data_IF_294903952845
#
_entry.id   IF_294903952845
#
_cell.length_a   1.000
_cell.length_b   1.000
_cell.length_c   1.000
_cell.angle_alpha   90.00
_cell.angle_beta   90.00
_cell.angle_gamma   90.00
#
_symmetry.space_group_name_H-M   'P 1'
#
loop_
_entity.id
_entity.type
_entity.pdbx_description
1 polymer ?
#
# COMPACT_ATOMS: atom_id res chain seq x y z
N UNK A 1 -6.80 1.69 -50.25
CA UNK A 1 -7.93 2.37 -49.79
C UNK A 1 -8.10 3.35 -48.43
N UNK A 2 -8.39 4.73 -48.09
CA UNK A 2 -8.24 5.35 -47.00
C UNK A 2 -9.27 4.46 -45.54
N UNK A 3 -8.71 4.97 -44.33
CA UNK A 3 -9.28 4.25 -43.52
C UNK A 3 -10.71 4.69 -43.31
N UNK A 4 -11.24 3.52 -42.97
CA UNK A 4 -12.77 3.66 -42.76
C UNK A 4 -13.02 4.84 -41.46
N UNK A 5 -13.57 5.66 -41.03
CA UNK A 5 -14.17 6.60 -39.67
C UNK A 5 -14.51 5.17 -38.75
N UNK A 6 -14.12 5.19 -37.70
CA UNK A 6 -14.23 4.31 -36.82
C UNK A 6 -15.74 5.02 -36.31
N UNK A 7 -17.25 4.22 -36.91
CA UNK A 7 -18.50 4.09 -36.14
C UNK A 7 -18.06 3.75 -34.61
N UNK A 8 -18.98 4.27 -33.90
CA UNK A 8 -19.32 4.03 -32.63
C UNK A 8 -19.17 2.66 -32.03
N UNK A 9 -18.21 1.46 -31.43
CA UNK A 9 -18.23 0.18 -31.39
C UNK A 9 -18.61 0.29 -30.24
N UNK A 10 -20.13 -0.37 -30.05
CA UNK A 10 -20.00 -1.03 -28.38
C UNK A 10 -19.44 -1.97 -28.14
N UNK A 11 -17.87 -1.52 -27.67
CA UNK A 11 -17.64 -3.37 -26.77
C UNK A 11 -18.10 -4.22 -26.33
N UNK A 12 -19.31 -5.13 -26.16
CA UNK A 12 -19.38 -6.37 -25.72
C UNK A 12 -18.21 -6.95 -24.69
N UNK A 13 -17.64 -6.62 -23.91
CA UNK A 13 -16.71 -7.48 -22.47
C UNK A 13 -17.20 -8.23 -22.56
N UNK A 14 -17.57 -9.51 -22.27
CA UNK A 14 -17.45 -10.92 -21.70
C UNK A 14 -16.34 -11.62 -21.56
N UNK A 15 -16.47 -12.53 -20.80
CA UNK A 15 -14.79 -13.54 -20.58
C UNK A 15 -14.46 -14.12 -21.70
N UNK A 16 -14.65 -14.38 -22.56
CA UNK A 16 -14.89 -15.34 -24.23
C UNK A 16 -14.55 -14.00 -25.31
N UNK A 17 -14.40 -12.41 -24.75
CA UNK A 17 -13.53 -11.69 -26.06
C UNK A 17 -11.87 -10.67 -25.21
N UNK A 18 -10.73 -10.56 -25.80
CA UNK A 18 -10.05 -9.96 -25.82
C UNK A 18 -10.60 -8.60 -25.61
N UNK A 19 -10.24 -7.41 -25.04
CA UNK A 19 -10.29 -6.37 -24.87
C UNK A 19 -8.94 -5.29 -26.24
N UNK A 20 -9.74 -4.71 -27.08
CA UNK A 20 -8.71 -5.01 -28.36
C UNK A 20 -7.08 -3.73 -27.56
N UNK A 21 -7.44 -2.89 -26.77
CA UNK A 21 -6.46 -2.22 -25.87
C UNK A 21 -5.55 -2.98 -24.87
N UNK A 22 -6.09 -4.12 -24.70
CA UNK A 22 -5.82 -5.08 -23.33
C UNK A 22 -4.14 -5.29 -23.89
N UNK A 23 -3.92 -6.11 -24.85
CA UNK A 23 -2.54 -6.55 -25.28
C UNK A 23 -1.06 -4.93 -25.39
N UNK A 24 -1.80 -3.93 -25.88
CA UNK A 24 -0.98 -2.71 -25.53
C UNK A 24 -0.59 -2.12 -24.17
N UNK A 25 -1.42 -2.35 -23.50
CA UNK A 25 -1.75 -1.93 -22.19
C UNK A 25 -0.99 -2.86 -21.41
N UNK A 26 -0.98 -4.35 -21.44
CA UNK A 26 -0.69 -5.10 -20.96
C UNK A 26 1.10 -5.31 -20.91
N UNK A 27 1.71 -4.97 -22.61
CA UNK A 27 2.87 -4.49 -22.99
C UNK A 27 3.46 -3.68 -22.53
N UNK A 28 3.17 -2.56 -22.42
CA UNK A 28 3.19 -1.43 -21.47
C UNK A 28 3.60 -1.67 -19.83
N UNK A 29 2.84 -2.12 -19.71
CA UNK A 29 2.82 -2.74 -18.05
C UNK A 29 4.59 -3.55 -17.87
N UNK A 30 4.26 -4.82 -18.84
CA UNK A 30 5.52 -5.44 -18.82
C UNK A 30 6.76 -4.78 -18.93
N UNK A 31 6.79 -3.99 -19.58
CA UNK A 31 7.71 -2.83 -20.44
C UNK A 31 8.96 -2.39 -19.02
N UNK A 32 7.32 -1.32 -18.25
CA UNK A 32 7.36 -0.46 -17.73
C UNK A 32 8.45 -0.87 -16.34
N UNK A 33 7.43 -2.14 -16.06
CA UNK A 33 7.87 -2.74 -14.38
C UNK A 33 8.71 -3.68 -15.05
N UNK A 34 9.59 -4.45 -15.69
CA UNK A 34 10.34 -5.20 -15.93
C UNK A 34 9.83 -6.76 -16.03
N UNK A 35 8.46 -7.05 -15.93
CA UNK A 35 8.16 -8.43 -16.39
C UNK A 35 7.95 -8.78 -17.34
N UNK A 36 7.78 -10.20 -17.40
CA UNK A 36 7.50 -11.29 -18.69
C UNK A 36 6.09 -10.95 -19.01
N UNK A 37 4.78 -10.81 -17.60
CA UNK A 37 3.45 -11.43 -17.26
C UNK A 37 2.82 -10.26 -16.42
N UNK A 38 1.33 -10.05 -17.10
CA UNK A 38 0.84 -9.20 -16.53
C UNK A 38 -0.32 -9.81 -16.29
N UNK A 39 -1.16 -9.56 -14.89
CA UNK A 39 -2.44 -10.42 -14.94
C UNK A 39 -3.47 -8.83 -13.71
N UNK A 40 -4.64 -9.02 -14.44
CA UNK A 40 -5.24 -7.36 -13.39
C UNK A 40 -6.44 -8.17 -13.02
N UNK A 41 -6.87 -7.42 -11.94
CA UNK A 41 -7.95 -7.74 -10.99
C UNK A 41 -8.89 -6.51 -11.16
N UNK A 42 -9.75 -6.31 -10.35
CA UNK A 42 -11.03 -5.17 -10.13
C UNK A 42 -10.66 -4.63 -9.02
N UNK A 43 -9.74 -5.15 -7.99
CA UNK A 43 -9.69 -4.37 -6.53
C UNK A 43 -8.12 -4.97 -6.00
N UNK A 44 -7.66 -4.16 -5.15
CA UNK A 44 -6.20 -4.37 -4.91
C UNK A 44 -6.50 -5.49 -3.40
N UNK A 45 -7.30 -6.39 -3.23
CA UNK A 45 -7.97 -7.50 -2.09
C UNK A 45 -7.68 -8.67 -3.37
N UNK A 46 -8.75 -8.56 -4.30
CA UNK A 46 -8.24 -9.62 -5.40
C UNK A 46 -7.02 -10.06 -5.72
N UNK A 47 -6.01 -8.47 -6.17
CA UNK A 47 -4.72 -8.91 -6.84
C UNK A 47 -4.10 -9.85 -5.65
N UNK A 48 -4.15 -9.36 -4.59
CA UNK A 48 -2.97 -9.94 -3.31
C UNK A 48 -3.63 -11.52 -2.96
N UNK A 49 -4.84 -11.57 -3.08
CA UNK A 49 -5.44 -13.03 -2.97
C UNK A 49 -5.17 -14.10 -3.92
N UNK A 50 -4.99 -13.16 -5.19
CA UNK A 50 -4.89 -13.94 -6.91
C UNK A 50 -2.71 -14.14 -6.51
N UNK A 51 -2.26 -13.45 -5.88
CA UNK A 51 -0.61 -13.24 -5.93
C UNK A 51 -0.68 -14.52 -4.85
N UNK A 52 -1.29 -14.72 -3.49
CA UNK A 52 -1.02 -15.75 -3.01
C UNK A 52 -1.21 -17.06 -3.29
N UNK A 53 -2.19 -17.52 -4.46
CA UNK A 53 -2.50 -18.37 -4.85
C UNK A 53 -1.60 -18.79 -5.65
N UNK A 54 -1.05 -18.01 -6.82
CA UNK A 54 0.20 -18.47 -7.53
C UNK A 54 1.14 -18.72 -6.33
N UNK A 55 1.61 -17.97 -5.48
CA UNK A 55 2.93 -18.42 -4.40
C UNK A 55 2.42 -19.79 -4.19
N UNK A 56 1.58 -20.15 -3.58
CA UNK A 56 0.91 -21.21 -3.21
C UNK A 56 1.31 -22.56 -4.10
N UNK A 57 0.92 -22.29 -5.66
CA UNK A 57 0.70 -22.96 -6.72
C UNK A 57 2.12 -23.33 -6.96
N UNK A 58 2.68 -22.19 -6.63
CA UNK A 58 4.47 -22.05 -6.73
C UNK A 58 5.40 -23.12 -5.91
N UNK A 59 4.19 -22.97 -4.65
CA UNK A 59 5.27 -23.88 -3.78
C UNK A 59 5.37 -25.57 -3.94
N UNK A 60 4.04 -25.52 -4.29
CA UNK A 60 3.50 -26.72 -4.60
C UNK A 60 4.19 -27.58 -5.61
N UNK A 61 3.76 -26.83 -7.03
CA UNK A 61 4.61 -27.55 -7.91
C UNK A 61 5.76 -27.06 -8.48
N UNK A 62 5.81 -26.20 -8.20
CA UNK A 62 8.26 -25.93 -8.21
C UNK A 62 8.79 -26.27 -6.62
N UNK A 63 8.19 -25.90 -5.72
CA UNK A 63 9.33 -25.65 -4.90
C UNK A 63 8.67 -27.37 -3.60
N UNK A 64 7.92 -28.13 -4.34
CA UNK A 64 7.69 -29.63 -4.36
C UNK A 64 6.85 -29.38 -2.24
N UNK A 65 6.47 -28.34 -1.77
CA UNK A 65 5.75 -28.14 -1.04
C UNK A 65 4.69 -29.21 -0.32
N UNK A 66 4.16 -29.74 0.26
CA UNK A 66 3.11 -30.59 0.59
C UNK A 66 2.16 -29.54 0.56
N UNK A 67 1.05 -29.83 -0.32
CA UNK A 67 -0.11 -28.83 -0.71
C UNK A 67 -0.55 -28.86 0.46
N UNK A 68 -1.08 -29.79 1.81
CA UNK A 68 -1.61 -29.45 3.21
C UNK A 68 -0.89 -28.31 4.05
N UNK A 69 0.62 -28.37 4.02
CA UNK A 69 1.72 -28.11 4.85
C UNK A 69 2.00 -26.31 3.47
N UNK A 70 1.52 -26.04 2.67
CA UNK A 70 2.05 -24.34 2.10
C UNK A 70 1.55 -23.16 2.77
N UNK A 71 2.90 -22.50 3.27
CA UNK A 71 2.53 -21.12 3.75
C UNK A 71 2.68 -20.11 2.95
N UNK A 72 1.78 -18.89 3.23
CA UNK A 72 1.97 -17.64 2.71
C UNK A 72 2.29 -16.70 3.84
N UNK A 73 3.28 -15.77 3.96
CA UNK A 73 3.31 -15.66 5.53
C UNK A 73 3.08 -14.19 5.23
N UNK A 74 2.46 -13.54 5.91
CA UNK A 74 2.00 -11.85 6.38
C UNK A 74 2.66 -10.98 7.23
N UNK A 75 3.26 -10.16 7.00
CA UNK A 75 4.00 -9.05 7.94
C UNK A 75 2.76 -8.30 8.86
N UNK A 76 3.32 -7.78 10.08
CA UNK A 76 2.42 -7.39 11.35
C UNK A 76 2.20 -5.12 10.24
N UNK A 77 1.21 -4.91 10.86
CA UNK A 77 1.33 -3.73 10.58
C UNK A 77 0.76 -3.27 9.05
N UNK A 78 0.69 -4.74 8.17
CA UNK A 78 0.24 -4.31 6.57
C UNK A 78 -0.95 -4.71 6.36
N UNK A 79 -1.48 -4.11 5.27
CA UNK A 79 -3.11 -4.44 4.76
C UNK A 79 -2.99 -4.36 3.33
N UNK A 80 -3.70 -5.53 3.18
CA UNK A 80 -3.45 -6.30 2.05
C UNK A 80 -5.00 -6.76 1.53
N UNK A 81 -6.05 -5.89 2.45
CA UNK A 81 -7.26 -6.17 1.86
C UNK A 81 -8.20 -6.97 2.94
N UNK A 82 -9.68 -6.61 2.14
CA UNK A 82 -10.49 -7.39 2.87
C UNK A 82 -11.20 -8.79 2.75
N UNK A 83 -10.37 -9.67 1.75
CA UNK A 83 -11.02 -10.61 1.43
C UNK A 83 -10.71 -12.10 2.44
N UNK A 84 -11.25 -12.75 2.43
CA UNK A 84 -10.94 -14.01 3.52
C UNK A 84 -9.65 -14.76 3.68
N UNK A 85 -9.39 -14.78 1.97
CA UNK A 85 -8.24 -15.66 1.89
C UNK A 85 -6.80 -14.73 2.48
N UNK A 86 -6.95 -13.35 2.04
CA UNK A 86 -5.89 -12.76 2.94
C UNK A 86 -5.65 -11.74 3.95
N UNK A 87 -7.31 -11.97 4.35
CA UNK A 87 -7.21 -11.31 5.89
C UNK A 87 -6.56 -11.98 6.98
N UNK A 88 -6.48 -12.99 7.50
CA UNK A 88 -5.58 -13.76 8.00
C UNK A 88 -4.06 -13.23 7.73
N UNK A 89 -4.00 -12.98 6.92
CA UNK A 89 -2.22 -12.68 7.02
C UNK A 89 -1.84 -11.53 7.14
N UNK A 90 -2.89 -10.00 7.46
CA UNK A 90 -2.75 -9.34 8.52
C UNK A 90 -2.43 -9.09 10.08
N UNK A 91 -3.22 -9.70 10.54
CA UNK A 91 -3.71 -10.68 12.04
C UNK A 91 -3.18 -11.58 12.26
N UNK A 92 -1.80 -12.20 12.11
CA UNK A 92 -2.09 -13.63 12.65
C UNK A 92 -1.98 -13.84 14.24
N UNK A 93 -2.79 -13.76 14.57
CA UNK A 93 -3.36 -13.74 16.02
C UNK A 93 -3.05 -15.28 17.17
N UNK A 94 -1.99 -16.16 16.02
CA UNK A 94 -1.03 -16.79 16.98
C UNK A 94 0.28 -17.11 16.05
N UNK A 95 0.55 -16.08 15.29
CA UNK A 95 2.04 -16.09 14.11
C UNK A 95 2.27 -17.57 13.69
N UNK A 96 3.29 -17.58 12.74
CA UNK A 96 3.99 -18.66 12.48
C UNK A 96 4.76 -19.05 12.76
N UNK A 97 4.53 -20.46 13.82
CA UNK A 97 5.44 -20.86 14.68
C UNK A 97 5.26 -20.19 16.27
N UNK A 98 4.49 -19.37 15.97
CA UNK A 98 4.07 -18.67 17.84
C UNK A 98 4.35 -17.39 17.46
N UNK A 99 5.10 -16.59 16.40
CA UNK A 99 5.76 -15.51 16.27
C UNK A 99 5.00 -14.66 15.02
N UNK A 100 5.20 -13.37 15.34
CA UNK A 100 4.33 -12.51 14.45
C UNK A 100 5.33 -12.18 13.70
N UNK A 101 6.19 -12.12 12.43
CA UNK A 101 7.24 -11.33 11.82
C UNK A 101 6.52 -9.86 11.58
N UNK A 102 7.61 -9.30 12.38
CA UNK A 102 7.35 -7.70 12.78
C UNK A 102 7.77 -6.82 11.55
N UNK A 103 7.04 -5.41 10.83
CA UNK A 103 8.12 -4.75 10.46
C UNK A 103 8.66 -4.34 10.91
N UNK A 104 9.80 -3.85 10.33
CA UNK A 104 11.35 -3.32 10.17
C UNK A 104 11.98 -3.98 11.36
N UNK A 105 11.67 -5.44 10.94
CA UNK A 105 12.04 -6.43 12.45
C UNK A 105 12.81 -7.62 11.50
N UNK A 106 14.21 -7.29 10.08
CA UNK A 106 14.53 -8.47 9.58
C UNK A 106 14.68 -9.49 10.26
N UNK A 107 15.30 -9.72 11.25
CA UNK A 107 15.53 -10.89 12.27
C UNK A 107 14.13 -12.24 12.30
N UNK A 108 13.36 -12.03 12.34
CA UNK A 108 11.61 -12.43 12.70
C UNK A 108 12.05 -13.68 11.44
N UNK A 109 12.20 -12.71 10.41
CA UNK A 109 12.23 -13.67 9.12
C UNK A 109 13.21 -14.19 9.22
N UNK A 110 15.00 -13.97 9.52
CA UNK A 110 15.93 -15.12 9.75
C UNK A 110 15.15 -15.99 10.62
N UNK A 111 15.01 -16.24 11.64
CA UNK A 111 14.81 -16.98 12.76
C UNK A 111 13.36 -17.97 12.36
N UNK A 112 12.29 -17.55 11.36
CA UNK A 112 11.47 -18.39 11.27
C UNK A 112 11.89 -18.71 9.37
N UNK A 113 12.68 -18.44 9.02
CA UNK A 113 12.80 -18.81 7.64
C UNK A 113 13.85 -19.99 7.99
N UNK A 114 14.67 -20.18 8.71
CA UNK A 114 15.71 -20.68 9.50
C UNK A 114 15.09 -22.59 10.12
N UNK A 115 13.65 -22.18 10.87
CA UNK A 115 13.16 -23.57 11.45
C UNK A 115 11.93 -24.31 10.18
N UNK A 116 11.38 -22.84 9.49
CA UNK A 116 10.12 -23.40 8.89
C UNK A 116 10.29 -23.08 7.16
N UNK A 117 11.38 -23.17 6.52
CA UNK A 117 11.37 -22.27 5.00
C UNK A 117 10.90 -23.59 4.23
N UNK A 118 11.30 -25.08 4.54
CA UNK A 118 11.24 -25.97 3.06
C UNK A 118 8.92 -25.93 2.98
N UNK A 119 8.10 -25.05 3.95
CA UNK A 119 6.99 -24.93 3.97
C UNK A 119 6.31 -23.37 3.64
N UNK A 120 7.74 -23.04 3.36
CA UNK A 120 7.20 -21.19 3.35
C UNK A 120 7.09 -21.34 1.71
N UNK A 121 5.81 -20.80 1.06
CA UNK A 121 6.37 -20.60 -0.35
C UNK A 121 6.60 -19.37 -0.84
N UNK A 122 5.57 -18.22 0.09
CA UNK A 122 5.80 -16.94 -0.11
C UNK A 122 6.21 -16.03 1.18
N UNK A 123 6.51 -14.73 1.62
CA UNK A 123 6.49 -13.61 2.17
C UNK A 123 5.35 -12.28 1.18
N UNK A 124 4.49 -11.87 1.97
CA UNK A 124 3.82 -10.64 1.39
C UNK A 124 4.06 -9.53 2.10
N UNK A 125 4.19 -8.61 1.93
CA UNK A 125 4.22 -6.77 2.30
C UNK A 125 4.39 -5.79 1.23
N UNK A 126 3.72 -4.85 2.37
CA UNK A 126 4.04 -3.62 1.54
C UNK A 126 5.21 -2.52 1.69
N UNK A 127 6.04 -2.44 0.88
CA UNK A 127 7.07 -2.34 1.17
C UNK A 127 7.50 -1.03 1.92
N UNK A 128 6.84 0.03 2.22
CA UNK A 128 6.36 1.53 1.97
C UNK A 128 5.67 1.72 3.08
N UNK A 129 5.32 1.95 4.29
CA UNK A 129 4.66 2.07 5.03
C UNK A 129 4.48 3.44 5.96
N UNK A 130 5.77 4.48 5.64
CA UNK A 130 5.65 5.61 6.21
C UNK A 130 5.66 5.49 7.87
N UNK A 131 6.29 4.33 8.33
CA UNK A 131 5.61 4.27 9.87
C UNK A 131 7.37 4.44 10.17
N UNK A 132 8.67 3.90 9.31
CA UNK A 132 9.66 4.05 10.18
C UNK A 132 9.71 5.68 9.64
N UNK A 133 11.66 6.47 10.46
CA UNK A 133 11.88 7.80 10.46
C UNK A 133 12.12 8.29 9.27
N UNK A 134 12.40 6.98 8.08
CA UNK A 134 13.40 7.46 6.81
C UNK A 134 12.45 6.74 6.23
N UNK A 135 12.84 6.75 4.63
CA UNK A 135 12.42 6.12 3.56
C UNK A 135 13.65 5.20 3.04
N UNK A 136 14.82 5.57 3.78
CA UNK A 136 15.67 4.38 3.54
C UNK A 136 15.75 3.41 4.17
N UNK A 137 15.48 4.01 5.94
CA UNK A 137 15.13 2.69 6.97
C UNK A 137 14.16 1.69 5.94
N UNK A 138 12.98 2.00 5.85
CA UNK A 138 12.04 0.81 5.04
C UNK A 138 12.89 -0.33 4.13
N UNK A 139 13.16 0.80 3.30
CA UNK A 139 14.33 0.65 1.73
C UNK A 139 14.83 -0.89 2.41
N UNK A 140 15.96 -0.53 3.45
CA UNK A 140 16.98 -1.33 3.53
C UNK A 140 16.58 -2.44 4.64
N UNK A 141 15.07 -2.40 5.14
CA UNK A 141 14.54 -3.46 5.73
C UNK A 141 14.16 -4.06 4.40
N UNK A 142 13.61 -3.87 3.86
CA UNK A 142 12.56 -4.96 2.33
C UNK A 142 13.88 -5.39 1.68
N UNK A 143 14.85 -4.90 1.28
CA UNK A 143 15.95 -5.79 0.70
C UNK A 143 16.79 -6.33 1.58
N UNK A 144 16.56 -6.48 2.72
CA UNK A 144 16.97 -7.71 3.74
C UNK A 144 16.30 -8.82 4.02
N UNK A 145 15.02 -8.06 3.50
CA UNK A 145 13.96 -9.73 3.54
C UNK A 145 14.04 -10.07 2.12
N UNK A 146 14.12 -9.36 1.15
CA UNK A 146 14.14 -9.88 -0.18
C UNK A 146 15.31 -10.49 -0.55
N UNK A 147 16.81 -10.93 0.02
CA UNK A 147 17.47 -11.50 0.37
C UNK A 147 17.40 -12.58 0.81
N UNK A 148 16.71 -12.68 2.16
CA UNK A 148 16.72 -13.82 2.83
C UNK A 148 15.70 -14.57 2.03
N UNK A 149 14.81 -13.98 1.17
CA UNK A 149 13.83 -15.02 0.58
C UNK A 149 14.75 -15.58 -0.90
N UNK A 150 15.29 -14.74 -1.10
CA UNK A 150 16.34 -15.59 -2.55
C UNK A 150 17.21 -16.75 -1.31
N UNK A 151 17.72 -16.45 -0.43
CA UNK A 151 18.21 -17.19 0.04
C UNK A 151 17.84 -18.72 -0.06
N UNK A 152 16.69 -18.63 0.81
CA UNK A 152 15.93 -19.86 1.21
C UNK A 152 14.53 -20.28 0.09
N UNK A 153 15.38 -19.88 -0.68
CA UNK A 153 14.02 -20.04 -2.26
C UNK A 153 12.80 -20.10 -1.52
N UNK A 154 12.17 -18.57 -1.46
CA UNK A 154 10.84 -18.38 -1.14
C UNK A 154 10.72 -17.09 -2.25
N UNK A 155 9.42 -16.77 -2.19
CA UNK A 155 9.08 -16.16 -3.11
C UNK A 155 8.69 -14.52 -1.82
N UNK A 156 9.05 -13.46 -2.81
CA UNK A 156 8.72 -12.35 -2.23
C UNK A 156 7.76 -11.31 -2.94
N UNK A 157 6.50 -11.08 -2.02
CA UNK A 157 5.45 -10.47 -2.84
C UNK A 157 5.30 -9.21 -2.21
N UNK A 158 6.19 -8.23 -2.78
CA UNK A 158 5.74 -6.44 -2.73
C UNK A 158 4.06 -6.40 -3.11
N UNK A 159 3.47 -6.09 -2.01
CA UNK A 159 1.50 -5.68 -2.13
C UNK A 159 2.47 -4.18 -2.16
N UNK A 160 3.11 -3.46 -3.93
CA UNK A 160 2.95 -2.14 -3.99
C UNK A 160 3.04 -2.39 -5.70
N UNK A 161 2.50 -3.66 -5.74
CA UNK A 161 3.48 -4.28 -7.20
C UNK A 161 4.96 -5.09 -6.85
N UNK A 162 5.30 -6.05 -6.83
CA UNK A 162 6.54 -6.49 -7.44
C UNK A 162 6.60 -8.24 -7.19
N UNK A 163 6.34 -9.21 -8.21
CA UNK A 163 7.18 -10.22 -8.52
C UNK A 163 6.41 -11.77 -7.73
N UNK A 164 5.36 -12.25 -8.65
CA UNK A 164 4.98 -13.65 -8.90
C UNK A 164 4.01 -13.95 -10.43
N UNK A 165 4.31 -13.94 -11.17
CA UNK A 165 3.72 -14.02 -12.73
C UNK A 165 4.39 -15.06 -13.72
N UNK A 166 5.54 -15.64 -13.37
CA UNK A 166 5.20 -16.75 -14.74
C UNK A 166 4.69 -18.38 -14.88
N UNK A 167 4.13 -18.60 -13.41
CA UNK A 167 3.54 -19.95 -13.23
C UNK A 167 2.36 -20.27 -13.64
N UNK A 168 1.17 -19.16 -13.47
CA UNK A 168 -0.20 -19.45 -13.94
C UNK A 168 -0.77 -20.03 -15.20
N UNK A 169 -1.05 -21.09 -15.06
CA UNK A 169 -1.83 -22.08 -15.94
C UNK A 169 -2.92 -21.41 -16.37
N UNK A 170 -3.72 -21.83 -17.83
CA UNK A 170 -5.12 -20.98 -18.42
C UNK A 170 -6.15 -21.80 -17.17
N UNK A 171 -6.85 -20.65 -16.36
CA UNK A 171 -7.92 -20.59 -16.24
C UNK A 171 -8.17 -21.05 -14.20
N UNK A 172 -6.55 -20.84 -13.84
CA UNK A 172 -6.36 -20.74 -12.31
C UNK A 172 -6.68 -20.05 -11.58
N UNK A 173 -6.55 -18.69 -12.24
CA UNK A 173 -7.30 -17.24 -11.57
C UNK A 173 -8.27 -16.50 -13.09
N UNK A 174 -9.70 -16.49 -12.51
CA UNK A 174 -10.62 -15.84 -13.28
C UNK A 174 -11.59 -14.36 -13.20
N UNK A 175 -11.32 -13.71 -13.60
CA UNK A 175 -12.83 -12.53 -13.12
C UNK A 175 -13.40 -11.85 -14.01
N UNK A 176 -14.55 -11.89 -13.98
CA UNK A 176 -15.22 -11.63 -14.86
C UNK A 176 -15.34 -10.01 -15.83
N UNK A 177 -15.00 -9.17 -14.84
CA UNK A 177 -14.60 -7.62 -15.19
C UNK A 177 -13.42 -7.38 -15.17
N UNK A 178 -12.00 -8.13 -15.49
CA UNK A 178 -10.79 -8.13 -15.61
C UNK A 178 -10.57 -7.59 -16.95
N UNK A 179 -9.92 -6.84 -17.09
CA UNK A 179 -9.39 -6.68 -18.96
C UNK A 179 -10.97 -6.06 -19.92
N UNK A 180 -11.99 -5.02 -18.82
CA UNK A 180 -13.12 -4.73 -19.37
C UNK A 180 -12.45 -3.48 -20.34
N UNK A 181 -13.06 -3.45 -21.32
CA UNK A 181 -12.55 -2.49 -22.22
C UNK A 181 -12.37 -0.86 -21.76
N UNK A 182 -13.43 -0.50 -20.77
CA UNK A 182 -13.63 1.07 -19.56
C UNK A 182 -12.61 0.74 -18.97
N UNK A 183 -11.85 0.14 -18.38
CA UNK A 183 -11.01 0.27 -17.18
C UNK A 183 -9.55 0.03 -17.59
N UNK A 184 -9.32 -1.10 -19.12
CA UNK A 184 -8.48 -0.58 -19.84
C UNK A 184 -8.12 0.86 -20.86
N UNK A 185 -9.26 1.39 -21.08
CA UNK A 185 -9.06 2.34 -21.45
C UNK A 185 -8.34 3.96 -20.16
N UNK A 186 -9.82 3.19 -19.32
CA UNK A 186 -9.34 4.23 -17.94
C UNK A 186 -7.72 4.25 -17.62
N UNK A 187 -6.95 3.18 -17.43
CA UNK A 187 -5.56 3.21 -16.88
C UNK A 187 -4.50 3.66 -17.90
N UNK A 188 -5.07 3.32 -18.87
CA UNK A 188 -4.70 4.15 -20.52
C UNK A 188 -3.87 5.48 -20.30
N UNK A 189 -5.52 6.00 -20.23
CA UNK A 189 -5.47 7.23 -19.99
C UNK A 189 -4.98 7.91 -18.29
N UNK A 190 -5.31 7.18 -17.53
CA UNK A 190 -4.03 7.79 -16.05
C UNK A 190 -2.92 7.71 -16.39
N UNK A 191 -2.41 6.78 -16.96
CA UNK A 191 -0.77 6.38 -17.19
C UNK A 191 -0.22 7.43 -18.21
N UNK A 192 -1.11 7.93 -19.22
CA UNK A 192 -0.58 9.14 -19.95
C UNK A 192 -0.47 10.48 -19.72
N UNK A 193 -1.52 10.93 -18.67
CA UNK A 193 -1.61 11.89 -17.85
C UNK A 193 -0.53 12.00 -16.85
N UNK A 194 -0.07 10.86 -16.50
CA UNK A 194 1.05 10.47 -14.89
C UNK A 194 2.33 11.24 -15.80
N UNK A 195 2.42 10.94 -17.28
CA UNK A 195 3.49 11.08 -17.84
C UNK A 195 4.00 12.43 -18.06
N UNK A 196 2.90 13.07 -18.93
CA UNK A 196 2.66 14.16 -19.45
C UNK A 196 2.49 15.36 -18.90
N UNK A 197 1.70 15.14 -17.50
CA UNK A 197 1.88 16.21 -16.73
C UNK A 197 3.56 15.88 -15.80
N UNK A 198 4.08 14.65 -16.01
CA UNK A 198 5.40 14.77 -14.90
C UNK A 198 5.02 14.40 -13.45
N UNK A 199 3.96 13.57 -13.29
CA UNK A 199 3.35 13.43 -11.56
C UNK A 199 4.35 12.76 -10.98
N UNK A 200 5.94 12.33 -11.29
CA UNK A 200 6.56 11.33 -10.69
C UNK A 200 7.64 12.96 -10.09
N UNK A 201 8.08 13.68 -10.69
CA UNK A 201 8.38 14.95 -10.36
C UNK A 201 7.50 15.54 -9.20
N UNK A 202 6.25 15.87 -9.90
CA UNK A 202 5.76 16.75 -9.13
C UNK A 202 5.51 16.18 -7.20
N UNK A 203 5.21 14.08 -7.22
CA UNK A 203 5.69 14.19 -5.44
C UNK A 203 6.99 13.93 -5.35
N UNK A 204 8.13 14.38 -5.86
CA UNK A 204 9.48 14.55 -5.74
C UNK A 204 9.37 16.29 -5.05
N UNK A 205 8.57 17.27 -5.34
CA UNK A 205 8.61 18.48 -4.98
C UNK A 205 7.39 18.41 -3.98
N UNK A 206 6.30 17.58 -4.35
CA UNK A 206 5.70 17.63 -2.76
C UNK A 206 5.94 17.30 -1.29
N UNK A 207 6.68 16.22 -1.71
CA UNK A 207 7.71 15.48 -0.57
C UNK A 207 8.46 16.77 -0.40
N UNK A 208 9.41 17.64 -0.61
CA UNK A 208 10.49 18.09 -0.75
C UNK A 208 9.66 19.36 0.19
N UNK A 209 8.57 20.11 -0.48
CA UNK A 209 7.86 21.54 0.26
C UNK A 209 7.11 20.62 1.42
N UNK A 210 6.79 19.41 2.09
CA UNK A 210 6.71 19.12 3.25
C UNK A 210 7.72 18.96 4.16
N UNK A 211 8.66 18.23 3.61
CA UNK A 211 10.18 18.22 4.20
C UNK A 211 10.45 19.87 4.82
N UNK A 212 10.34 20.36 4.10
CA UNK A 212 11.08 21.78 4.35
C UNK A 212 9.92 22.80 4.90
N UNK A 213 9.00 22.74 5.57
CA UNK A 213 7.46 22.94 6.28
C UNK A 213 8.00 22.62 7.15
N UNK A 214 7.74 21.08 7.35
CA UNK A 214 7.88 19.96 8.93
C UNK A 214 8.73 20.47 9.44
N UNK A 215 10.27 20.51 9.03
CA UNK A 215 11.55 20.45 9.82
C UNK A 215 11.56 21.24 10.89
N UNK A 216 11.10 22.50 10.83
CA UNK A 216 10.82 23.43 11.74
C UNK A 216 9.98 23.57 13.06
N UNK A 217 8.96 22.37 12.52
CA UNK A 217 7.53 21.99 13.50
C UNK A 217 8.58 21.50 15.02
N UNK A 218 8.03 21.96 15.95
CA UNK A 218 8.87 21.69 17.44
C UNK A 218 7.60 21.77 18.46
N UNK A 219 7.18 20.27 18.51
CA UNK A 219 5.70 20.51 19.40
C UNK A 219 6.06 19.30 20.33
N UNK A 220 5.83 19.00 21.52
CA UNK A 220 6.19 17.97 22.80
C UNK A 220 5.47 16.74 21.88
N UNK A 221 4.21 16.80 21.61
CA UNK A 221 3.55 15.71 21.14
C UNK A 221 3.83 15.57 19.42
N UNK A 222 4.54 15.96 19.10
CA UNK A 222 5.54 15.48 17.66
C UNK A 222 6.68 14.74 17.59
N UNK A 223 6.71 13.08 17.30
CA UNK A 223 7.88 12.40 16.99
C UNK A 223 8.08 12.87 15.89
N UNK A 224 7.79 12.59 14.58
CA UNK A 224 8.44 13.50 13.52
C UNK A 224 7.00 13.08 12.41
N UNK A 225 7.67 13.87 11.29
CA UNK A 225 7.03 14.00 9.81
C UNK A 225 7.44 13.45 9.02
N UNK A 226 7.29 11.84 8.25
CA UNK A 226 7.53 11.44 7.59
C UNK A 226 7.28 11.55 6.24
N UNK A 227 7.34 11.51 4.78
CA UNK A 227 6.65 11.63 3.68
C UNK A 227 7.46 10.81 2.88
N UNK A 228 6.64 10.25 1.95
CA UNK A 228 7.01 9.70 0.60
C UNK A 228 6.03 10.00 -0.65
N UNK A 229 6.93 10.57 -1.19
CA UNK A 229 6.14 11.50 -2.33
C UNK A 229 5.06 12.55 -1.79
N UNK A 230 3.69 12.20 -2.33
CA UNK A 230 3.17 12.71 -1.91
C UNK A 230 2.12 11.81 -0.92
N UNK A 231 2.14 11.03 -0.63
CA UNK A 231 2.32 10.23 0.91
C UNK A 231 2.69 11.09 1.71
N UNK A 232 1.95 11.86 3.16
CA UNK A 232 2.87 12.47 3.80
C UNK A 232 1.70 12.60 5.28
N UNK A 233 2.62 12.19 6.64
CA UNK A 233 2.74 11.65 7.59
C UNK A 233 3.15 12.44 8.74
N UNK A 234 2.19 12.15 9.55
CA UNK A 234 2.10 12.80 11.14
C UNK A 234 2.35 11.69 11.88
N UNK A 235 3.32 11.66 13.13
CA UNK A 235 3.54 10.82 14.09
C UNK A 235 3.34 11.32 15.00
N UNK A 236 2.42 11.41 15.99
CA UNK A 236 2.61 11.87 17.47
C UNK A 236 3.18 11.31 18.15
N UNK A 237 3.61 11.54 19.08
CA UNK A 237 4.36 10.66 20.47
C UNK A 237 3.44 10.12 21.43
N UNK A 238 3.03 8.75 21.25
CA UNK A 238 2.24 7.37 21.66
C UNK A 238 2.32 7.61 23.39
N UNK A 239 3.51 8.23 23.64
CA UNK A 239 3.65 8.41 25.17
C UNK A 239 2.56 9.43 25.68
N UNK A 240 2.08 10.62 24.74
CA UNK A 240 1.57 11.11 25.03
C UNK A 240 -0.11 10.35 25.20
N UNK A 241 -0.13 9.17 24.16
CA UNK A 241 -1.75 8.27 24.37
C UNK A 241 -2.18 8.23 25.82
N UNK A 242 -0.99 7.74 26.27
CA UNK A 242 -1.30 7.50 28.00
C UNK A 242 -1.70 8.72 28.95
N UNK A 243 -1.32 9.65 28.76
CA UNK A 243 -1.82 11.30 29.72
C UNK A 243 -3.00 11.41 29.18
N UNK A 244 -3.46 12.01 30.45
CA UNK A 244 -4.70 11.83 30.51
C UNK A 244 -5.61 13.05 29.17
N UNK A 245 -5.92 12.74 28.04
CA UNK A 245 -6.67 12.46 27.25
C UNK A 245 -6.90 13.70 26.39
N UNK A 246 -5.95 14.40 25.82
CA UNK A 246 -5.93 15.87 25.01
C UNK A 246 -4.91 15.44 23.32
N UNK A 247 -4.11 14.72 23.38
CA UNK A 247 -3.62 14.59 21.79
C UNK A 247 -3.88 13.19 21.37
N UNK A 248 -3.91 12.98 20.58
CA UNK A 248 -4.79 11.63 20.04
C UNK A 248 -4.75 11.84 18.31
N UNK A 249 -4.63 11.22 17.09
CA UNK A 249 -4.81 11.10 15.98
C UNK A 249 -6.09 11.34 15.58
N UNK A 250 -7.75 10.61 16.41
CA UNK A 250 -8.73 10.77 16.10
C UNK A 250 -8.90 12.40 16.52
N UNK A 251 -8.56 12.72 17.56
CA UNK A 251 -8.49 14.49 17.83
C UNK A 251 -8.03 15.49 16.92
N UNK A 252 -6.70 15.48 16.49
CA UNK A 252 -6.03 15.93 15.43
C UNK A 252 -6.72 15.34 14.12
N UNK A 253 -7.28 14.90 13.82
CA UNK A 253 -8.24 14.74 12.65
C UNK A 253 -9.54 15.10 13.08
N UNK A 254 -10.37 15.24 13.50
CA UNK A 254 -11.36 16.10 13.88
C UNK A 254 -11.39 17.37 13.83
N UNK A 255 -10.31 18.23 14.69
CA UNK A 255 -9.41 19.15 14.86
C UNK A 255 -9.29 19.87 13.24
N UNK A 256 -8.56 19.16 12.45
CA UNK A 256 -8.43 19.28 10.96
C UNK A 256 -10.04 19.46 10.16
N UNK A 257 -10.59 18.71 10.29
CA UNK A 257 -11.83 18.29 9.47
C UNK A 257 -12.54 19.62 10.02
N UNK A 258 -12.81 20.05 11.24
CA UNK A 258 -13.59 21.36 11.68
C UNK A 258 -12.86 22.79 10.96
N UNK A 259 -11.52 22.87 10.52
CA UNK A 259 -10.72 23.73 9.69
C UNK A 259 -10.89 23.20 8.34
N UNK A 260 -11.37 22.46 7.83
CA UNK A 260 -11.90 21.74 6.62
C UNK A 260 -10.73 21.01 6.07
N UNK A 261 -9.92 20.48 6.89
CA UNK A 261 -8.90 19.66 6.38
C UNK A 261 -9.35 18.24 6.71
N UNK A 262 -9.63 16.94 5.79
CA UNK A 262 -9.68 16.04 5.23
C UNK A 262 -8.40 14.77 5.84
N UNK A 263 -7.82 14.42 7.30
CA UNK A 263 -6.66 13.46 7.07
C UNK A 263 -7.34 12.04 7.93
N UNK A 264 -6.47 11.09 7.93
CA UNK A 264 -6.57 9.96 8.49
C UNK A 264 -6.13 9.40 9.56
N UNK A 265 -6.52 9.14 10.90
CA UNK A 265 -5.86 9.11 11.86
C UNK A 265 -5.78 7.22 11.62
N UNK A 266 -4.47 7.30 11.66
CA UNK A 266 -3.82 5.56 11.82
C UNK A 266 -3.68 5.08 13.30
N UNK A 267 -3.16 3.63 13.25
CA UNK A 267 -2.58 3.09 14.62
C UNK A 267 -1.14 3.80 14.93
N UNK A 268 -0.70 3.53 15.90
CA UNK A 268 0.52 4.25 16.77
C UNK A 268 0.55 5.48 16.72
N UNK A 269 -0.56 6.27 16.55
CA UNK A 269 -0.11 7.78 16.92
C UNK A 269 0.19 8.41 15.39
N UNK A 270 -0.34 7.74 14.43
CA UNK A 270 0.10 8.31 13.02
C UNK A 270 -1.26 8.86 12.10
N UNK A 271 -1.08 10.09 11.82
CA UNK A 271 -2.13 10.65 10.61
C UNK A 271 -1.23 10.59 9.17
N UNK A 272 -2.42 10.00 8.68
CA UNK A 272 -2.07 10.19 7.09
C UNK A 272 -2.70 11.12 6.48
N UNK A 273 -2.03 11.76 5.58
CA UNK A 273 -2.28 12.52 4.13
C UNK A 273 -2.17 11.94 3.01
N UNK A 274 -2.51 11.31 2.13
CA UNK A 274 -2.65 11.10 0.75
C UNK A 274 -3.28 12.41 -0.28
N UNK A 275 -2.09 13.04 -0.30
CA UNK A 275 -2.38 14.28 -1.35
C UNK A 275 -2.71 14.21 -3.20
N UNK A 276 -3.17 14.68 -3.41
CA UNK A 276 -3.68 14.81 -5.06
C UNK A 276 -2.23 15.03 -5.60
N UNK A 277 -2.03 14.16 -6.78
CA UNK A 277 -0.56 14.79 -7.37
C UNK A 277 -0.99 15.92 -7.87
N UNK A 278 -2.10 16.57 -8.59
CA UNK A 278 -2.47 17.47 -9.19
C UNK A 278 -2.53 18.78 -8.02
N UNK A 279 -2.65 18.53 -7.27
CA UNK A 279 -3.01 19.82 -6.11
C UNK A 279 -2.42 21.11 -6.39
N UNK A 280 -2.71 22.34 -6.37
CA UNK A 280 -2.30 23.38 -6.41
C UNK A 280 -1.32 23.33 -5.29
N UNK A 281 -0.43 24.41 -5.29
CA UNK A 281 0.70 24.44 -4.17
C UNK A 281 0.41 25.63 -3.23
N UNK A 282 -1.23 26.43 -3.91
CA UNK A 282 -1.50 27.14 -2.84
C UNK A 282 -1.96 26.31 -1.72
N UNK A 283 -3.36 25.66 -2.42
CA UNK A 283 -3.94 24.76 -1.53
C UNK A 283 -3.51 23.59 -0.69
N UNK A 284 -2.05 23.09 -1.45
CA UNK A 284 -0.99 22.11 -0.59
C UNK A 284 -0.54 23.13 0.99
N UNK A 285 -0.12 24.75 0.61
CA UNK A 285 0.57 25.06 1.76
C UNK A 285 -1.05 25.62 3.05
N UNK A 286 -2.23 25.90 2.64
CA UNK A 286 -3.21 26.47 3.31
C UNK A 286 -3.05 24.59 3.99
N UNK A 287 -3.05 24.01 3.46
CA UNK A 287 -3.14 22.56 4.41
C UNK A 287 -2.40 21.97 5.43
N UNK A 288 -1.17 22.60 5.04
CA UNK A 288 -0.03 22.51 5.79
C UNK A 288 -0.06 24.03 6.95
N UNK A 289 -0.66 24.93 6.91
CA UNK A 289 -0.81 26.02 7.85
C UNK A 289 -2.04 24.93 9.24
N UNK A 290 -3.46 25.06 8.29
CA UNK A 290 -4.02 23.99 9.32
C UNK A 290 -3.52 22.95 9.91
N UNK A 291 -2.47 22.22 9.85
CA UNK A 291 -1.91 21.11 10.38
C UNK A 291 -1.40 22.10 11.46
N UNK A 292 -0.63 22.77 11.20
CA UNK A 292 0.15 23.56 11.97
C UNK A 292 -0.97 24.29 12.88
N UNK A 293 -1.73 24.88 12.44
CA UNK A 293 -2.76 25.42 14.01
C UNK A 293 -3.23 24.60 14.33
N UNK A 294 -3.46 23.21 13.90
CA UNK A 294 -4.27 21.94 14.69
C UNK A 294 -3.46 21.58 15.73
N UNK A 295 -2.14 21.47 15.25
CA UNK A 295 -1.05 21.27 15.66
C UNK A 295 -1.12 21.92 17.32
N UNK A 296 -0.63 23.41 17.11
CA UNK A 296 -0.90 24.55 18.53
C UNK A 296 -2.18 24.57 19.44
N UNK A 297 -2.81 24.05 18.78
CA UNK A 297 -4.13 24.49 18.97
C UNK A 297 -4.74 23.04 20.29
N UNK A 298 -4.08 21.86 19.71
CA UNK A 298 -4.80 20.35 20.21
C UNK A 298 -5.29 20.15 21.31
N UNK A 299 -4.15 20.88 22.40
CA UNK A 299 -3.64 20.50 23.78
C UNK A 299 -4.85 21.49 24.49
N UNK A 300 -5.34 22.62 24.27
CA UNK A 300 -6.28 23.51 24.50
C UNK A 300 -7.91 23.38 24.32
N UNK A 301 -7.84 22.51 23.31
CA UNK A 301 -9.41 22.20 23.28
C UNK A 301 -9.53 21.00 24.49
N UNK A 302 -10.88 21.47 25.20
CA UNK A 302 -10.83 20.29 26.47
C UNK A 302 -12.13 19.17 25.64
N UNK A 303 -13.05 20.04 24.42
CA UNK A 303 -13.92 19.13 23.39
C UNK A 303 -13.64 19.35 22.24
N UNK A 304 -13.61 18.30 21.55
CA UNK A 304 -13.89 18.20 20.42
C UNK A 304 -14.96 17.61 19.77
N UNK A 305 -15.94 17.84 18.67
CA UNK A 305 -16.91 17.18 18.50
C UNK A 305 -16.65 15.31 17.49
N UNK A 306 -17.10 14.59 17.99
CA UNK A 306 -17.26 13.63 17.67
C UNK A 306 -15.62 12.75 18.42
N UNK A 307 -14.59 13.32 19.25
CA UNK A 307 -13.74 12.90 20.25
C UNK A 307 -14.18 11.67 20.90
N UNK A 308 -15.26 11.75 20.82
CA UNK A 308 -15.96 10.29 22.08
C UNK A 308 -14.93 8.98 22.06
N UNK A 309 -14.94 8.20 22.74
CA UNK A 309 -14.35 6.96 22.27
C UNK A 309 -16.08 6.24 21.79
N UNK A 310 -16.07 6.09 20.69
CA UNK A 310 -16.92 5.10 20.33
C UNK A 310 -16.02 3.69 20.24
N UNK A 311 -16.37 2.96 21.22
CA UNK A 311 -16.74 1.81 21.13
C UNK A 311 -17.15 0.76 19.86
N UNK A 312 -16.16 0.88 18.78
CA UNK A 312 -16.59 0.61 17.61
C UNK A 312 -15.70 1.24 16.46
N UNK A 313 -15.25 0.14 15.64
CA UNK A 313 -14.17 1.02 14.33
C UNK A 313 -14.89 2.21 13.69
N UNK A 314 -14.09 3.15 13.19
CA UNK A 314 -14.20 4.17 12.30
C UNK A 314 -14.25 5.42 13.65
#
# INVERSE_FOLDING_TARGET
>A
MPPKAFGSAITLANIAGQAEGWPHLAKRLCDKFGYQKVLVMTSGSEATDTACKLARGWGVDIKQIDPEKVLVLGTSDNYHGTLSGVWPLMEPEAGWGGKVLRYLHVEDYAEIFEQMHERIAAVIMEPLHGLARSMEEEIEFCIGVRKLCKQYNILFIADEVHEVMDKMKPYQSVSTFSMSSMAVTAVTTALQIYEEENLEQRARDIHAKWVSKTSIWKFPWLRYCPAFGADLNILLDTEYETRPEKITPRRFSLLCASKGLLVFPGPHGRIRLGVALTIPDADLFQGFQVLREALEELPHYEYIEGSEETKGAF
#
